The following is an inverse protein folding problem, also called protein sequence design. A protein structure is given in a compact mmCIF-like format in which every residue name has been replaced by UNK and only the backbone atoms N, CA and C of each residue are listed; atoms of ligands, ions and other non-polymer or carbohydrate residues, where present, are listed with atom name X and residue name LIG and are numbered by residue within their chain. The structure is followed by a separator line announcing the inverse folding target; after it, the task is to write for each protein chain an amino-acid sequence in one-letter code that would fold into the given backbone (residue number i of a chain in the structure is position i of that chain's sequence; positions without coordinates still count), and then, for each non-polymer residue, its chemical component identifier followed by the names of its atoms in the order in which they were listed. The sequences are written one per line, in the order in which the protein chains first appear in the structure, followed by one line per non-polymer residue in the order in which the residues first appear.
data_IF_777713582988
#
_entry.id   IF_777713582988
#
_cell.length_a   1.000
_cell.length_b   1.000
_cell.length_c   1.000
_cell.angle_alpha   90.00
_cell.angle_beta   90.00
_cell.angle_gamma   90.00
#
_symmetry.space_group_name_H-M   'P 1'
#
loop_
_entity.id
_entity.type
_entity.pdbx_description
1 polymer ?
#
# COMPACT_ATOMS: atom_id res chain seq x y z
N UNK A 1 5.35 -8.01 -14.10
CA UNK A 1 4.76 -9.04 -13.51
C UNK A 1 3.49 -9.64 -14.40
N UNK A 2 2.89 -11.07 -14.79
CA UNK A 2 2.06 -11.19 -15.67
C UNK A 2 0.97 -10.75 -15.63
N UNK A 3 0.14 -10.44 -14.21
CA UNK A 3 -0.88 -9.52 -14.71
C UNK A 3 -1.17 -7.78 -15.11
N UNK A 4 0.13 -7.59 -14.94
CA UNK A 4 0.37 -6.13 -15.92
C UNK A 4 0.22 -6.27 -17.56
N UNK A 5 1.04 -8.04 -17.48
CA UNK A 5 0.95 -7.74 -19.14
C UNK A 5 -0.59 -8.33 -19.28
N UNK A 6 -1.19 -9.09 -18.59
CA UNK A 6 -2.72 -9.34 -19.38
C UNK A 6 -3.34 -8.68 -19.22
N UNK A 7 -3.17 -7.19 -17.92
CA UNK A 7 -4.16 -5.98 -17.69
C UNK A 7 -3.56 -5.23 -19.50
N UNK A 8 -2.57 -4.92 -19.81
CA UNK A 8 -2.36 -4.61 -21.26
C UNK A 8 -2.75 -4.86 -22.39
N UNK A 9 -2.91 -6.16 -22.49
CA UNK A 9 -3.26 -7.32 -23.29
C UNK A 9 -4.72 -6.64 -23.39
N UNK A 10 -5.60 -7.04 -22.20
CA UNK A 10 -7.07 -6.69 -22.05
C UNK A 10 -7.52 -5.51 -22.80
N UNK A 11 -6.64 -4.47 -22.52
CA UNK A 11 -6.90 -2.91 -22.47
C UNK A 11 -6.49 -3.08 -24.07
N UNK A 12 -5.50 -3.36 -24.74
CA UNK A 12 -5.41 -3.07 -26.31
C UNK A 12 -6.15 -3.78 -26.94
N UNK A 13 -6.92 -5.08 -26.40
CA UNK A 13 -8.44 -6.16 -27.05
C UNK A 13 -9.16 -4.93 -27.22
N UNK A 14 -9.61 -4.12 -25.98
CA UNK A 14 -10.95 -3.66 -25.70
C UNK A 14 -11.13 -2.45 -26.86
N UNK A 15 -9.80 -1.92 -26.89
CA UNK A 15 -9.99 -0.70 -28.19
C UNK A 15 -10.19 -1.13 -29.25
N UNK A 16 -9.57 -2.39 -29.74
CA UNK A 16 -9.90 -2.89 -31.08
C UNK A 16 -11.03 -2.93 -30.98
N UNK A 17 -12.36 -3.38 -30.24
CA UNK A 17 -13.78 -3.69 -30.16
C UNK A 17 -14.58 -2.74 -30.98
N UNK A 18 -14.98 -2.68 -32.30
CA UNK A 18 -15.72 -1.95 -32.71
C UNK A 18 -17.44 -1.71 -32.76
N UNK A 19 -18.12 -1.58 -31.51
CA UNK A 19 -19.25 -1.53 -31.14
C UNK A 19 -19.20 -0.16 -30.33
N UNK A 20 -20.90 -0.18 -30.56
CA UNK A 20 -21.88 1.05 -30.32
C UNK A 20 -22.04 1.13 -28.66
N UNK A 21 -20.45 2.21 -27.66
CA UNK A 21 -20.39 2.12 -26.66
C UNK A 21 -18.86 1.58 -26.54
N UNK A 22 -17.96 1.84 -26.88
CA UNK A 22 -16.60 1.32 -27.39
C UNK A 22 -15.58 2.15 -26.26
N UNK A 23 -16.51 3.48 -26.00
CA UNK A 23 -15.93 4.23 -25.25
C UNK A 23 -16.34 3.96 -23.50
N UNK A 24 -17.47 3.39 -23.45
CA UNK A 24 -17.51 2.60 -21.99
C UNK A 24 -16.84 1.61 -21.64
N UNK A 25 -16.40 0.58 -22.36
CA UNK A 25 -15.62 -0.40 -22.25
C UNK A 25 -13.95 -0.07 -21.92
N UNK A 26 -13.79 1.18 -22.35
CA UNK A 26 -12.24 1.47 -22.12
C UNK A 26 -12.37 2.20 -20.97
N UNK A 27 -13.55 2.91 -20.52
CA UNK A 27 -13.45 3.19 -18.94
C UNK A 27 -13.74 2.97 -17.97
N UNK A 28 -14.18 1.55 -18.27
CA UNK A 28 -14.37 0.25 -17.29
C UNK A 28 -12.66 -0.54 -16.86
N UNK A 29 -12.20 0.03 -17.57
CA UNK A 29 -10.50 -0.71 -17.52
C UNK A 29 -10.02 -0.67 -15.99
N UNK A 30 -10.17 0.90 -15.23
CA UNK A 30 -9.76 0.90 -14.02
C UNK A 30 -9.96 -0.09 -13.02
N UNK A 31 -11.39 -0.04 -13.09
CA UNK A 31 -12.36 -1.66 -12.34
C UNK A 31 -11.75 -2.77 -13.16
N UNK A 32 -11.50 -3.04 -13.97
CA UNK A 32 -11.30 -4.12 -13.99
C UNK A 32 -9.38 -4.51 -13.40
N UNK A 33 -8.94 -3.44 -13.69
CA UNK A 33 -7.37 -3.60 -13.30
C UNK A 33 -7.24 -3.80 -11.75
N UNK A 34 -8.28 -3.07 -11.00
CA UNK A 34 -8.45 -3.42 -9.58
C UNK A 34 -8.81 -4.64 -9.29
N UNK A 35 -9.63 -5.04 -9.89
CA UNK A 35 -10.30 -6.49 -9.79
C UNK A 35 -9.00 -7.55 -10.35
N UNK A 36 -8.29 -7.52 -10.82
CA UNK A 36 -6.98 -8.24 -11.60
C UNK A 36 -6.03 -8.14 -9.78
N UNK A 37 -5.54 -6.91 -9.49
CA UNK A 37 -5.39 -6.93 -7.93
C UNK A 37 -5.66 -7.55 -7.32
N UNK A 38 -7.26 -7.22 -7.11
CA UNK A 38 -7.82 -8.17 -5.93
C UNK A 38 -7.46 -9.74 -5.68
N UNK A 39 -7.11 -9.70 -7.06
CA UNK A 39 -7.20 -11.68 -7.54
C UNK A 39 -5.93 -12.12 -6.99
N UNK A 40 -5.00 -11.25 -6.59
CA UNK A 40 -3.49 -11.12 -6.48
C UNK A 40 -2.91 -11.33 -5.08
N UNK A 41 -4.67 -10.99 -3.86
CA UNK A 41 -4.44 -11.09 -2.88
C UNK A 41 -5.15 -12.50 -1.95
N UNK A 42 -5.24 -13.61 -3.23
CA UNK A 42 -6.35 -14.41 -2.56
C UNK A 42 -5.09 -15.73 -3.11
N UNK A 43 -5.50 -16.92 -2.84
CA UNK A 43 -4.38 -17.92 -3.08
C UNK A 43 -3.41 -18.56 -2.80
N UNK A 44 -2.92 -19.58 -3.01
CA UNK A 44 -1.79 -19.94 -2.53
C UNK A 44 -0.13 -19.38 -3.23
N UNK A 45 -0.70 -18.66 -4.35
CA UNK A 45 0.23 -17.38 -4.88
C UNK A 45 -0.08 -16.36 -4.61
N UNK A 46 -0.38 -16.10 -3.00
CA UNK A 46 -1.04 -14.70 -2.88
C UNK A 46 0.24 -13.06 -2.82
N UNK A 47 0.48 -12.68 -3.31
CA UNK A 47 1.46 -11.29 -2.90
C UNK A 47 0.77 -9.79 -3.41
N UNK A 48 0.16 -9.77 -1.90
CA UNK A 48 -0.57 -8.74 -1.57
C UNK A 48 0.66 -7.25 -1.75
N UNK A 49 1.67 -7.42 -1.72
CA UNK A 49 2.67 -6.30 -1.64
C UNK A 49 2.88 -4.72 -2.43
N UNK A 50 2.55 -5.29 -3.67
CA UNK A 50 2.38 -4.29 -4.80
C UNK A 50 1.31 -4.23 -5.54
N UNK A 51 0.38 -3.49 -4.89
CA UNK A 51 -0.88 -2.52 -5.04
C UNK A 51 -0.43 -1.25 -5.65
N UNK A 52 -1.13 -0.81 -6.85
CA UNK A 52 -0.68 0.24 -7.78
C UNK A 52 -1.43 1.55 -5.90
N UNK A 53 -2.30 1.29 -5.10
CA UNK A 53 -2.84 2.30 -4.22
C UNK A 53 -1.89 2.62 -2.99
N UNK A 54 -0.44 1.64 -3.19
CA UNK A 54 0.54 1.91 -2.37
C UNK A 54 1.32 3.14 -2.15
N UNK A 55 1.61 3.76 -3.54
CA UNK A 55 2.60 4.85 -4.05
C UNK A 55 1.64 5.85 -3.34
N UNK A 56 0.73 6.04 -2.92
CA UNK A 56 0.19 7.09 -1.74
C UNK A 56 0.20 6.69 -0.62
N UNK A 57 1.39 5.80 0.02
CA UNK A 57 1.45 5.36 1.40
C UNK A 57 2.38 6.47 2.43
N UNK A 58 3.00 7.20 1.03
CA UNK A 58 4.03 8.33 2.09
C UNK A 58 2.82 10.02 2.47
N UNK A 59 1.75 9.70 1.56
CA UNK A 59 0.66 10.54 1.94
C UNK A 59 -0.76 10.48 3.11
N UNK A 60 -0.19 10.87 4.10
CA UNK A 60 -0.97 10.61 5.27
C UNK A 60 -2.58 11.27 5.53
N UNK A 61 -2.52 12.50 4.69
CA UNK A 61 -3.96 12.81 4.66
C UNK A 61 -4.89 12.11 3.44
N UNK A 62 -3.92 11.75 2.27
CA UNK A 62 -4.69 11.35 1.37
C UNK A 62 -5.32 9.89 2.21
N UNK A 63 -4.04 8.88 2.74
CA UNK A 63 -4.98 8.14 3.57
C UNK A 63 -5.69 8.12 4.00
N UNK A 64 -6.53 8.99 4.46
CA UNK A 64 -7.25 9.25 5.53
C UNK A 64 -9.11 8.60 4.77
N UNK A 65 -8.73 8.52 3.01
CA UNK A 65 -9.73 8.03 2.62
C UNK A 65 -9.83 6.90 2.80
N UNK A 66 -8.90 6.08 2.43
CA UNK A 66 -8.52 4.35 2.46
C UNK A 66 -10.44 3.83 3.78
N UNK A 67 -10.50 4.24 4.33
CA UNK A 67 -11.59 3.83 5.32
C UNK A 67 -12.90 3.64 4.40
N UNK A 68 -13.01 4.64 3.13
CA UNK A 68 -14.18 4.75 2.54
C UNK A 68 -14.13 3.72 0.89
N UNK A 69 -12.79 3.62 0.68
CA UNK A 69 -12.82 3.54 -1.23
C UNK A 69 -11.18 2.39 -0.75
N UNK A 70 -11.30 1.73 0.20
CA UNK A 70 -9.77 0.86 0.29
C UNK A 70 -9.28 0.92 -0.66
N UNK A 71 -7.94 -0.09 -0.57
CA UNK A 71 -6.66 0.18 -1.39
C UNK A 71 -6.78 0.47 -2.98
N UNK A 72 -7.80 -0.99 -3.25
CA UNK A 72 -8.58 -0.66 -4.47
C UNK A 72 -8.58 0.33 -5.15
N UNK A 73 -9.35 1.32 -4.53
CA UNK A 73 -10.68 2.17 -4.69
C UNK A 73 -9.71 3.55 -5.24
N UNK A 74 -8.02 2.88 -4.40
CA UNK A 74 -6.95 3.80 -4.83
C UNK A 74 -6.35 3.72 -6.17
N UNK A 75 -6.11 2.66 -6.30
CA UNK A 75 -6.09 2.05 -7.91
C UNK A 75 -7.28 2.59 -9.11
N UNK A 76 -8.32 2.29 -8.64
CA UNK A 76 -9.45 2.68 -9.87
C UNK A 76 -8.87 4.50 -9.81
N UNK A 77 -8.74 5.07 -8.87
CA UNK A 77 -8.52 6.74 -8.84
C UNK A 77 -7.25 7.34 -9.90
N UNK A 78 -6.10 5.86 -9.67
CA UNK A 78 -5.22 6.26 -10.03
C UNK A 78 -4.73 5.57 -11.49
N UNK A 79 -5.36 4.66 -11.86
CA UNK A 79 -5.50 4.16 -13.16
C UNK A 79 -6.28 5.50 -14.31
N UNK A 80 -7.80 5.39 -13.53
CA UNK A 80 -8.61 6.80 -14.47
C UNK A 80 -8.39 8.22 -14.66
N UNK A 81 -7.08 8.85 -13.34
CA UNK A 81 -6.52 9.77 -13.59
C UNK A 81 -5.55 9.48 -14.94
N UNK A 82 -4.59 8.56 -14.83
CA UNK A 82 -3.57 8.29 -16.01
C UNK A 82 -4.22 8.30 -17.39
N UNK A 83 -5.44 7.43 -17.19
CA UNK A 83 -6.28 7.46 -18.29
C UNK A 83 -6.49 8.85 -19.04
N UNK A 84 -7.33 9.58 -17.84
CA UNK A 84 -7.92 11.17 -18.52
C UNK A 84 -6.98 11.83 -19.02
N UNK A 85 -5.28 12.32 -18.16
CA UNK A 85 -4.62 12.83 -18.93
C UNK A 85 -3.76 12.32 -20.04
N UNK A 86 -3.87 10.83 -20.41
CA UNK A 86 -3.63 10.63 -21.51
C UNK A 86 -4.41 10.90 -22.45
N UNK A 87 -5.92 11.08 -22.36
CA UNK A 87 -6.78 11.69 -23.17
C UNK A 87 -6.55 12.96 -23.87
N UNK A 88 -6.48 13.72 -22.78
CA UNK A 88 -6.34 15.30 -22.64
C UNK A 88 -5.16 15.98 -23.58
N UNK A 89 -3.94 14.94 -23.14
CA UNK A 89 -3.04 14.82 -24.71
C UNK A 89 -3.25 14.52 -26.33
N UNK A 90 -4.08 13.19 -26.48
CA UNK A 90 -4.05 12.72 -27.86
C UNK A 90 -5.76 13.68 -27.96
N UNK A 91 -6.47 13.96 -27.08
CA UNK A 91 -7.09 15.30 -28.01
C UNK A 91 -7.25 16.42 -27.84
N UNK A 92 -6.66 16.92 -27.21
CA UNK A 92 -5.91 17.97 -27.38
C UNK A 92 -6.99 19.00 -26.32
N UNK A 93 -7.58 18.16 -25.51
CA UNK A 93 -8.46 18.97 -24.46
C UNK A 93 -8.24 18.65 -23.44
N UNK A 94 -7.03 19.52 -23.48
CA UNK A 94 -6.52 20.04 -21.56
C UNK A 94 -7.48 20.10 -20.40
N UNK A 95 -8.48 21.18 -20.72
CA UNK A 95 -8.88 21.92 -19.88
C UNK A 95 -9.69 21.54 -18.66
N UNK A 96 -10.64 20.50 -19.44
CA UNK A 96 -11.50 19.16 -18.76
C UNK A 96 -10.75 18.18 -18.18
N UNK A 97 -10.60 17.21 -18.99
CA UNK A 97 -9.54 16.23 -18.41
C UNK A 97 -8.62 16.59 -17.23
N UNK A 98 -7.63 17.13 -17.61
CA UNK A 98 -6.72 17.38 -16.70
C UNK A 98 -6.87 17.81 -15.16
N UNK A 99 -8.18 19.23 -15.29
CA UNK A 99 -8.42 19.13 -13.71
C UNK A 99 -9.61 18.45 -12.93
N UNK A 100 -10.36 17.44 -13.63
CA UNK A 100 -10.79 16.37 -12.98
C UNK A 100 -9.68 15.96 -12.08
N UNK A 101 -8.84 15.06 -12.27
CA UNK A 101 -8.25 14.44 -11.43
C UNK A 101 -7.45 15.17 -9.86
N UNK A 102 -6.71 16.76 -11.18
CA UNK A 102 -6.61 17.57 -10.27
C UNK A 102 -7.72 17.99 -8.70
N UNK A 103 -8.52 18.42 -9.13
CA UNK A 103 -9.97 18.43 -7.97
C UNK A 103 -10.13 17.53 -7.32
N UNK A 104 -10.30 15.78 -7.45
CA UNK A 104 -10.40 14.94 -6.92
C UNK A 104 -9.12 14.99 -5.83
N UNK A 105 -7.86 14.39 -6.04
CA UNK A 105 -7.39 14.48 -5.31
C UNK A 105 -6.81 15.43 -4.29
N UNK A 106 -7.09 17.01 -5.15
CA UNK A 106 -7.55 17.83 -3.43
C UNK A 106 -8.23 17.93 -3.43
N UNK A 107 -9.66 17.40 -3.37
CA UNK A 107 -10.33 17.22 -2.66
C UNK A 107 -10.35 16.16 -1.37
N UNK A 108 -9.95 14.51 -1.70
CA UNK A 108 -9.09 13.80 -1.00
C UNK A 108 -7.97 14.26 0.14
N UNK A 109 -7.32 15.27 -0.49
CA UNK A 109 -6.31 15.40 0.54
C UNK A 109 -7.11 16.76 1.19
N UNK A 110 -7.46 17.76 1.29
CA UNK A 110 -8.39 18.44 2.11
C UNK A 110 -9.18 17.95 3.02
N UNK A 111 -9.82 16.90 2.61
CA UNK A 111 -10.67 15.62 3.86
C UNK A 111 -9.84 15.26 4.59
N UNK A 112 -8.62 14.58 4.40
CA UNK A 112 -7.83 14.26 4.99
C UNK A 112 -6.72 15.05 5.81
N UNK A 113 -6.81 15.85 5.68
CA UNK A 113 -6.22 17.18 6.46
C UNK A 113 -7.24 17.73 7.05
N UNK A 114 -8.55 17.87 7.10
CA UNK A 114 -9.41 18.02 8.41
C UNK A 114 -9.78 16.73 9.43
N UNK A 115 -9.51 15.68 8.49
CA UNK A 115 -9.85 14.73 9.46
C UNK A 115 -8.53 14.28 10.40
N UNK A 116 -6.96 14.90 9.80
CA UNK A 116 -5.76 14.50 11.01
C UNK A 116 -6.00 15.92 12.05
N UNK A 117 -6.77 16.61 11.66
CA UNK A 117 -6.59 18.12 12.28
C UNK A 117 -8.08 17.68 13.76
N UNK A 118 -8.55 16.82 13.24
CA UNK A 118 -9.65 17.03 14.18
C UNK A 118 -9.11 16.07 16.00
N UNK A 119 -10.38 16.55 16.69
CA UNK A 119 -9.78 16.11 18.24
C UNK A 119 -9.93 14.46 17.89
N UNK A 120 -10.43 13.93 17.30
CA UNK A 120 -11.03 12.41 17.17
C UNK A 120 -9.91 11.61 16.72
N UNK A 121 -8.65 12.59 16.11
CA UNK A 121 -7.16 11.81 15.73
C UNK A 121 -6.35 12.19 16.77
N UNK A 122 -6.47 12.76 17.43
CA UNK A 122 -5.63 13.01 18.71
C UNK A 122 -4.72 12.40 19.62
N UNK A 123 -6.01 11.41 19.67
CA UNK A 123 -5.91 9.99 20.92
C UNK A 123 -4.79 9.02 20.31
N UNK A 124 -3.92 9.26 19.10
CA UNK A 124 -3.31 8.59 18.57
C UNK A 124 -1.93 8.91 19.01
N UNK A 125 -1.46 10.36 19.31
CA UNK A 125 -0.53 11.08 19.42
C UNK A 125 -0.12 11.48 21.27
N UNK A 126 -1.33 10.95 21.88
CA UNK A 126 -0.97 11.56 23.30
C UNK A 126 0.32 11.10 23.75
N UNK A 127 0.86 11.48 24.61
CA UNK A 127 2.28 10.97 25.27
C UNK A 127 1.27 9.54 26.28
N UNK A 128 2.59 8.44 26.15
CA UNK A 128 2.24 7.23 26.89
C UNK A 128 1.77 8.00 28.85
N UNK A 129 0.83 7.15 29.27
CA UNK A 129 0.27 7.31 30.08
C UNK A 129 1.54 6.83 31.66
N UNK A 130 1.51 6.88 32.41
CA UNK A 130 2.28 5.74 33.35
C UNK A 130 1.83 4.44 33.56
N UNK A 131 0.30 4.05 32.78
CA UNK A 131 -0.05 3.18 32.81
C UNK A 131 0.11 2.47 31.33
N UNK A 132 0.80 3.04 30.32
CA UNK A 132 0.60 2.48 29.28
C UNK A 132 2.37 1.25 28.73
N UNK A 133 2.00 0.28 28.34
CA UNK A 133 3.10 -0.81 28.18
C UNK A 133 4.16 -0.32 27.70
N UNK A 134 5.31 -0.92 28.09
CA UNK A 134 6.18 -0.77 27.94
C UNK A 134 6.72 -1.75 26.81
N UNK A 135 7.28 -0.99 25.31
CA UNK A 135 7.39 -2.42 24.42
C UNK A 135 8.83 -1.93 24.05
N UNK A 136 9.80 -2.95 24.13
CA UNK A 136 10.63 -3.36 23.48
C UNK A 136 10.94 -4.35 21.78
N UNK A 137 11.76 -3.52 21.13
CA UNK A 137 12.06 -4.32 19.77
C UNK A 137 13.39 -4.68 19.57
N UNK A 138 13.60 -5.72 18.96
CA UNK A 138 14.89 -6.36 18.44
C UNK A 138 14.90 -6.49 17.23
N UNK A 139 15.88 -6.14 16.50
CA UNK A 139 15.96 -6.15 15.23
C UNK A 139 17.36 -6.69 15.26
N UNK A 140 17.87 -7.66 14.70
CA UNK A 140 19.02 -8.77 14.83
C UNK A 140 19.65 -8.23 13.67
N UNK A 141 19.36 -7.77 12.76
CA UNK A 141 19.60 -7.04 11.54
C UNK A 141 20.62 -8.23 10.25
N UNK A 142 19.75 -9.02 10.41
CA UNK A 142 20.57 -10.66 9.49
C UNK A 142 20.46 -10.54 8.07
N UNK A 143 21.65 -10.94 7.23
CA UNK A 143 21.71 -10.84 5.85
C UNK A 143 20.32 -11.45 5.63
N UNK A 144 19.45 -11.24 4.54
CA UNK A 144 18.46 -12.73 3.83
C UNK A 144 19.21 -13.67 3.78
N UNK A 145 20.51 -13.75 2.85
CA UNK A 145 21.49 -15.34 2.31
C UNK A 145 21.39 -15.88 3.87
N UNK A 146 22.25 -15.58 5.03
CA UNK A 146 22.15 -16.12 5.91
C UNK A 146 20.78 -16.78 6.37
N UNK A 147 19.65 -16.17 6.48
CA UNK A 147 18.27 -15.91 7.70
C UNK A 147 17.90 -17.26 7.31
N UNK A 148 17.83 -17.90 5.85
CA UNK A 148 17.55 -19.00 5.71
C UNK A 148 18.27 -20.19 5.13
N UNK A 149 19.13 -20.21 5.65
CA UNK A 149 20.58 -21.02 5.46
C UNK A 149 20.30 -21.89 7.03
N UNK A 150 19.81 -23.20 6.76
CA UNK A 150 20.19 -24.40 7.82
C UNK A 150 21.70 -24.47 8.68
N UNK A 151 22.64 -24.07 7.81
CA UNK A 151 24.61 -23.90 8.47
C UNK A 151 24.26 -22.69 9.27
N UNK A 152 22.86 -21.62 9.22
CA UNK A 152 23.42 -20.22 9.76
C UNK A 152 22.39 -20.43 10.62
N UNK A 153 21.72 -21.19 10.91
CA UNK A 153 20.43 -21.28 12.20
C UNK A 153 20.90 -21.33 13.84
N UNK A 154 21.65 -21.60 14.21
CA UNK A 154 22.22 -21.29 15.34
C UNK A 154 22.68 -20.31 15.66
N UNK A 155 23.62 -19.86 14.60
CA UNK A 155 24.29 -18.15 15.14
C UNK A 155 23.27 -17.23 14.55
N UNK A 156 22.37 -17.24 14.28
CA UNK A 156 21.37 -16.21 14.02
C UNK A 156 20.13 -16.29 15.34
N UNK A 157 20.09 -17.25 15.44
CA UNK A 157 19.43 -17.37 16.88
C UNK A 157 20.23 -16.91 18.50
N UNK A 158 21.34 -17.57 18.04
CA UNK A 158 22.09 -16.84 19.33
C UNK A 158 22.67 -15.56 19.22
N UNK A 159 22.74 -15.36 18.22
CA UNK A 159 22.97 -13.77 17.80
C UNK A 159 21.45 -12.89 18.44
N UNK A 160 20.12 -12.94 18.13
CA UNK A 160 19.06 -12.79 18.47
C UNK A 160 19.11 -12.12 20.21
N UNK A 161 19.53 -13.54 21.07
CA UNK A 161 19.39 -14.07 21.90
C UNK A 161 20.04 -13.01 22.81
N UNK A 162 21.37 -13.38 22.44
CA UNK A 162 22.59 -12.10 22.83
C UNK A 162 22.09 -10.94 22.76
N UNK A 163 21.38 -10.16 21.73
CA UNK A 163 21.31 -8.93 21.81
C UNK A 163 19.94 -8.84 22.93
N UNK A 164 19.04 -10.03 23.29
CA UNK A 164 18.03 -9.86 24.24
C UNK A 164 19.00 -9.80 25.76
N UNK A 165 19.66 -10.46 26.23
CA UNK A 165 20.85 -10.51 27.31
C UNK A 165 21.93 -9.54 27.46
N UNK A 166 22.22 -9.05 26.42
CA UNK A 166 23.20 -8.02 26.32
C UNK A 166 22.49 -6.58 27.06
N UNK A 167 20.84 -6.41 26.88
CA UNK A 167 20.45 -5.15 26.98
C UNK A 167 19.48 -5.57 28.49
N UNK A 168 19.93 -5.36 29.95
CA UNK A 168 19.30 -5.94 31.29
C UNK A 168 17.83 -5.19 31.23
N UNK A 169 17.91 -4.23 30.63
CA UNK A 169 16.48 -3.28 30.42
C UNK A 169 15.46 -4.30 29.50
N UNK A 170 15.88 -4.58 28.68
CA UNK A 170 14.56 -5.61 28.22
C UNK A 170 13.72 -6.35 28.84
N UNK A 171 14.40 -6.96 30.13
CA UNK A 171 13.41 -7.54 31.19
C UNK A 171 12.54 -6.90 32.01
N UNK A 172 12.95 -5.72 31.88
CA UNK A 172 12.02 -4.75 32.67
C UNK A 172 10.51 -4.02 31.60
N UNK A 173 10.38 -4.72 30.29
CA UNK A 173 9.54 -4.46 29.69
C UNK A 173 8.12 -5.27 29.66
N UNK A 174 7.50 -4.71 29.05
CA UNK A 174 6.05 -5.61 29.22
C UNK A 174 5.89 -6.54 28.29
N UNK A 175 6.19 -5.89 27.22
CA UNK A 175 6.27 -6.67 25.58
C UNK A 175 7.32 -6.79 24.51
N UNK A 176 8.06 -7.40 24.56
CA UNK A 176 9.23 -8.00 23.75
C UNK A 176 8.91 -8.31 22.37
N UNK A 177 9.25 -7.77 21.18
CA UNK A 177 8.86 -7.63 19.78
C UNK A 177 10.51 -8.11 18.84
N UNK A 178 10.11 -9.23 18.31
CA UNK A 178 10.99 -9.50 17.49
C UNK A 178 10.44 -9.42 16.01
N UNK A 179 11.19 -8.91 15.27
CA UNK A 179 10.96 -8.65 13.76
C UNK A 179 10.36 -10.32 13.24
N UNK A 180 9.87 -9.80 12.12
CA UNK A 180 8.83 -11.27 11.72
C UNK A 180 10.48 -12.28 10.82
N UNK A 181 10.35 -13.27 11.03
CA UNK A 181 11.42 -14.47 11.05
C UNK A 181 12.69 -14.09 12.24
N UNK A 182 12.81 -13.72 12.75
CA UNK A 182 13.53 -12.96 13.90
C UNK A 182 14.15 -14.41 14.11
N UNK A 183 13.31 -15.34 14.04
CA UNK A 183 13.81 -17.05 14.61
C UNK A 183 13.48 -17.93 13.26
N UNK A 184 14.29 -18.14 12.61
CA UNK A 184 14.30 -18.77 11.04
C UNK A 184 13.29 -20.14 11.48
#
# INVERSE_FOLDING_TARGET
SAYNVLAAFVFIQAQKIKIKGRAVLVWLFPLFYAGLEMTRTKGDFSFPWSHLGYVLGNHLSLLQTLSWIGIFGYTVLIIASNMAVTRAFIEKKFRFLIFTPIVILLCLWLHGTIVLSSEEAQPFYEKPSEKSPTIAMVQPSISQTKKWSKAYFDSVTTKTWNLVDEYPTLHEVDILVLAETAIP
#
